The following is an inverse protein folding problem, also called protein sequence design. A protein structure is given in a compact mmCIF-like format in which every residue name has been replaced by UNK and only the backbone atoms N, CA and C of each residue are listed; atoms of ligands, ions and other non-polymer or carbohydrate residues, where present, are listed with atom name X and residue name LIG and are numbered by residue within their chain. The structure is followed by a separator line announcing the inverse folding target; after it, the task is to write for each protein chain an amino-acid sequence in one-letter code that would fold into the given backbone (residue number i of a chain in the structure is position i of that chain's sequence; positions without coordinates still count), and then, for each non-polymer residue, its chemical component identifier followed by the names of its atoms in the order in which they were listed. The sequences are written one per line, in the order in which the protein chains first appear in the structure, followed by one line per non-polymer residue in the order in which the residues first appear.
data_IF_215554741924
#
_entry.id   IF_215554741924
#
_cell.length_a   1.000
_cell.length_b   1.000
_cell.length_c   1.000
_cell.angle_alpha   90.00
_cell.angle_beta   90.00
_cell.angle_gamma   90.00
#
_symmetry.space_group_name_H-M   'P 1'
#
loop_
_entity.id
_entity.type
_entity.pdbx_description
1 polymer ?
#
# COMPACT_ATOMS: atom_id res chain seq x y z
N UNK A 1 -13.57 15.67 16.33
CA UNK A 1 -14.32 16.30 15.58
C UNK A 1 -14.25 14.73 14.41
N UNK A 2 -14.81 13.73 14.61
CA UNK A 2 -14.89 12.84 13.28
C UNK A 2 -14.94 13.37 12.27
N UNK A 3 -14.06 13.35 11.33
CA UNK A 3 -14.28 14.65 9.65
C UNK A 3 -14.84 12.82 8.81
N UNK A 4 -15.81 13.02 8.66
CA UNK A 4 -16.87 12.41 7.30
C UNK A 4 -15.70 11.94 6.32
N UNK A 5 -15.37 10.47 6.65
CA UNK A 5 -14.48 9.95 5.96
C UNK A 5 -15.27 9.57 4.64
N UNK A 6 -14.42 9.78 3.64
CA UNK A 6 -15.15 8.85 2.08
C UNK A 6 -15.17 7.43 2.22
N UNK A 7 -16.76 7.00 2.20
CA UNK A 7 -17.14 5.46 2.07
C UNK A 7 -15.72 4.35 2.25
N UNK A 8 -14.61 4.48 1.04
CA UNK A 8 -13.78 3.31 1.13
C UNK A 8 -13.12 3.78 2.40
N UNK A 9 -12.63 4.84 2.44
CA UNK A 9 -12.01 5.03 4.10
C UNK A 9 -12.74 4.50 5.02
N UNK A 10 -13.69 5.29 5.12
CA UNK A 10 -14.73 4.43 6.58
C UNK A 10 -14.59 2.55 6.31
N UNK A 11 -14.76 2.14 5.41
CA UNK A 11 -14.93 0.41 5.40
C UNK A 11 -13.62 -0.05 5.76
N UNK A 12 -12.29 1.24 4.84
CA UNK A 12 -10.93 0.41 5.08
C UNK A 12 -10.67 0.54 6.67
N UNK A 13 -10.96 1.57 7.42
CA UNK A 13 -11.73 1.85 9.17
C UNK A 13 -11.99 0.82 9.84
N UNK A 14 -12.83 0.28 9.60
CA UNK A 14 -14.23 -0.42 10.12
C UNK A 14 -13.47 -1.63 9.88
N UNK A 15 -12.84 -2.63 8.58
CA UNK A 15 -12.30 -3.28 8.51
C UNK A 15 -11.06 -3.77 9.56
N UNK A 16 -9.96 -3.11 9.41
CA UNK A 16 -9.14 -2.62 9.85
C UNK A 16 -8.84 -2.59 11.55
N UNK A 17 -10.06 -2.02 12.27
CA UNK A 17 -10.28 -1.90 13.50
C UNK A 17 -10.72 -2.78 14.55
N UNK A 18 -11.69 -3.75 13.43
CA UNK A 18 -12.52 -4.94 13.84
C UNK A 18 -11.70 -6.10 13.81
N UNK A 19 -10.11 -6.14 13.17
CA UNK A 19 -9.34 -7.40 13.44
C UNK A 19 -9.70 -8.03 11.89
N UNK A 20 -10.18 -7.60 10.92
CA UNK A 20 -9.80 -8.41 9.62
C UNK A 20 -8.11 -8.63 9.43
N UNK A 21 -8.03 -9.41 9.23
CA UNK A 21 -6.87 -9.93 9.46
C UNK A 21 -5.88 -9.86 7.89
N UNK A 22 -7.18 -9.97 7.08
CA UNK A 22 -6.83 -10.20 5.50
C UNK A 22 -7.76 -9.31 4.48
N UNK A 23 -6.69 -8.70 4.19
CA UNK A 23 -7.67 -7.08 3.25
C UNK A 23 -6.88 -6.63 1.73
N UNK A 24 -7.51 -6.89 0.84
CA UNK A 24 -7.17 -5.79 -0.04
C UNK A 24 -7.14 -4.85 -0.69
N UNK A 25 -6.31 -3.74 -0.66
CA UNK A 25 -6.58 -2.14 -1.45
C UNK A 25 -6.12 -2.04 -2.62
N UNK A 26 -7.50 -2.08 -3.82
CA UNK A 26 -6.89 -1.64 -5.27
C UNK A 26 -7.50 -0.21 -5.58
N UNK A 27 -7.35 0.19 -6.86
CA UNK A 27 -7.27 1.12 -7.07
C UNK A 27 -6.59 2.07 -7.76
N UNK A 28 -6.90 3.66 -8.11
CA UNK A 28 -5.56 4.38 -8.87
C UNK A 28 -4.34 4.61 -7.80
N UNK A 29 -3.19 4.79 -8.16
CA UNK A 29 -2.26 5.20 -7.46
C UNK A 29 -2.02 6.56 -6.84
N UNK A 30 -1.47 6.68 -5.56
CA UNK A 30 -1.35 7.57 -5.18
C UNK A 30 -2.56 7.99 -4.08
N UNK A 31 -3.46 7.24 -3.59
CA UNK A 31 -4.57 7.26 -2.95
C UNK A 31 -4.12 7.53 -1.74
N UNK A 32 -3.32 6.66 -1.27
CA UNK A 32 -2.69 6.58 0.03
C UNK A 32 -2.88 4.67 0.28
N UNK A 33 -3.21 4.01 -0.12
CA UNK A 33 -3.28 2.68 0.12
C UNK A 33 -2.32 1.44 0.99
N UNK A 34 -0.74 2.17 0.81
CA UNK A 34 -0.20 1.77 1.02
C UNK A 34 0.22 2.24 2.85
N UNK A 35 -0.26 3.51 2.55
CA UNK A 35 0.32 4.37 4.11
C UNK A 35 -1.05 3.87 4.93
N UNK A 36 -2.20 3.47 4.35
CA UNK A 36 -3.53 3.13 5.03
C UNK A 36 -2.69 1.55 5.66
N UNK A 37 -2.19 0.69 4.93
CA UNK A 37 -1.95 -0.66 5.74
C UNK A 37 -0.87 -0.32 6.37
N UNK A 38 0.22 0.23 6.49
CA UNK A 38 1.21 0.59 7.60
C UNK A 38 0.95 1.19 8.55
N UNK A 39 -0.66 2.06 8.92
CA UNK A 39 -0.64 2.60 10.18
C UNK A 39 -1.95 2.61 10.75
N UNK A 40 -2.93 2.01 9.56
CA UNK A 40 -3.76 2.24 10.64
C UNK A 40 -4.40 0.83 10.66
N UNK A 41 -5.23 1.07 12.11
CA UNK A 41 -6.25 -0.05 12.85
C UNK A 41 -4.56 -0.57 13.68
N UNK A 42 -4.83 -2.12 14.31
CA UNK A 42 -4.04 -2.16 15.52
C UNK A 42 -2.33 -2.19 14.69
N UNK A 43 -1.45 -2.12 14.78
CA UNK A 43 -0.19 -2.13 14.38
C UNK A 43 1.06 -1.90 15.61
N UNK A 44 0.68 -2.38 16.61
CA UNK A 44 1.66 -1.77 17.90
C UNK A 44 2.67 -3.10 17.49
N UNK A 45 2.47 -4.24 17.37
CA UNK A 45 3.46 -5.43 17.05
C UNK A 45 4.50 -5.06 15.79
N UNK A 46 4.32 -3.71 15.19
CA UNK A 46 5.36 -3.70 14.11
C UNK A 46 4.14 -4.20 12.97
N UNK A 47 4.81 -3.12 11.96
CA UNK A 47 4.16 -3.00 10.44
C UNK A 47 5.28 -3.59 9.45
N UNK A 48 5.36 -4.11 8.57
CA UNK A 48 6.25 -4.68 7.27
C UNK A 48 6.00 -4.37 6.00
N UNK A 49 6.57 -3.61 5.70
CA UNK A 49 6.10 -3.33 4.02
C UNK A 49 7.72 -4.24 3.13
N UNK A 50 6.67 -4.99 2.32
CA UNK A 50 7.30 -6.00 0.94
C UNK A 50 6.53 -5.00 -0.43
N UNK A 51 7.74 -4.45 -0.83
CA UNK A 51 7.47 -4.38 -2.40
C UNK A 51 7.89 -5.26 -3.36
N UNK A 52 6.36 -5.51 -4.01
CA UNK A 52 6.53 -6.43 -5.15
C UNK A 52 7.22 -5.92 -6.22
N UNK A 53 8.45 -6.78 -6.79
CA UNK A 53 9.02 -6.01 -8.36
C UNK A 53 8.82 -7.59 -9.36
N UNK A 54 9.40 -7.32 -10.21
CA UNK A 54 9.38 -8.43 -11.35
C UNK A 54 10.48 -9.65 -11.27
N UNK A 55 11.38 -8.67 -10.45
CA UNK A 55 12.82 -9.45 -10.22
C UNK A 55 13.20 -9.58 -8.87
N UNK A 56 11.98 -9.18 -7.81
CA UNK A 56 12.54 -9.65 -6.96
C UNK A 56 12.42 -11.46 -6.26
N UNK A 57 12.62 -12.30 -4.87
CA UNK A 57 13.15 -13.26 -4.89
C UNK A 57 12.68 -13.84 -3.73
N UNK A 58 12.58 -15.15 -3.38
CA UNK A 58 12.26 -15.32 -2.17
C UNK A 58 13.10 -15.37 -1.03
N UNK A 59 14.10 -14.60 -0.82
CA UNK A 59 14.74 -13.98 -0.33
C UNK A 59 14.36 -12.64 0.25
N UNK A 60 13.50 -12.05 -0.27
CA UNK A 60 13.16 -10.95 0.22
C UNK A 60 12.15 -10.96 0.93
N UNK A 61 11.31 -11.95 0.56
CA UNK A 61 10.22 -12.51 1.58
C UNK A 61 10.33 -13.43 2.97
N UNK A 62 11.30 -14.13 2.71
CA UNK A 62 11.94 -15.25 4.04
C UNK A 62 12.92 -14.84 4.43
N UNK A 63 14.25 -14.71 3.90
CA UNK A 63 15.33 -13.90 4.61
C UNK A 63 16.63 -14.55 3.43
N UNK A 64 17.68 -14.29 4.11
CA UNK A 64 18.85 -14.40 3.54
C UNK A 64 20.42 -14.69 4.40
N UNK A 65 21.40 -15.12 4.00
CA UNK A 65 22.75 -14.60 4.44
C UNK A 65 23.33 -13.36 4.15
N UNK A 66 23.61 -12.92 4.96
CA UNK A 66 24.37 -11.53 5.19
C UNK A 66 25.60 -11.66 5.83
N UNK A 67 26.60 -11.32 4.73
CA UNK A 67 28.11 -11.33 5.63
C UNK A 67 28.13 -10.16 7.00
N UNK A 68 28.78 -10.40 7.63
CA UNK A 68 28.69 -9.64 8.97
C UNK A 68 30.32 -9.81 9.26
N UNK A 69 31.10 -9.09 9.81
CA UNK A 69 32.15 -9.19 10.72
C UNK A 69 33.60 -10.68 10.38
N UNK A 70 33.21 -11.05 9.14
CA UNK A 70 33.64 -11.81 8.64
C UNK A 70 33.08 -13.68 8.98
N UNK A 71 31.58 -13.38 9.14
CA UNK A 71 30.85 -14.77 9.45
C UNK A 71 29.53 -14.18 8.04
N UNK A 72 28.73 -15.24 7.79
CA UNK A 72 27.70 -15.19 7.43
C UNK A 72 26.62 -15.88 8.71
N UNK A 73 25.44 -14.29 8.45
CA UNK A 73 24.39 -14.68 9.35
C UNK A 73 22.86 -14.35 8.24
N UNK A 74 21.98 -15.14 9.25
CA UNK A 74 20.72 -15.15 8.48
C UNK A 74 20.00 -13.98 9.01
N UNK A 75 19.72 -13.29 8.16
CA UNK A 75 18.69 -12.23 8.56
C UNK A 75 17.26 -12.19 7.66
N UNK A 76 16.49 -12.79 8.52
CA UNK A 76 15.08 -12.89 8.09
C UNK A 76 14.15 -11.52 7.43
N UNK A 77 13.41 -11.82 6.08
CA UNK A 77 12.99 -11.30 5.53
C UNK A 77 11.21 -10.62 6.01
N UNK A 78 10.84 -9.86 5.30
CA UNK A 78 10.00 -8.72 5.82
C UNK A 78 8.38 -10.24 6.24
N UNK A 79 8.02 -10.65 5.75
CA UNK A 79 7.40 -11.69 5.98
C UNK A 79 7.02 -12.52 7.26
N UNK A 80 8.42 -13.03 7.46
CA UNK A 80 9.01 -13.74 8.87
C UNK A 80 8.92 -12.68 9.87
N UNK A 81 9.69 -11.74 9.25
CA UNK A 81 9.64 -10.56 10.48
C UNK A 81 8.06 -10.17 11.13
N UNK A 82 7.15 -9.67 10.06
CA UNK A 82 5.67 -9.46 10.17
C UNK A 82 5.17 -10.89 11.24
N UNK A 83 5.58 -12.32 10.58
CA UNK A 83 4.83 -13.19 11.42
C UNK A 83 5.58 -13.31 12.85
N UNK A 84 6.17 -12.93 13.00
CA UNK A 84 7.01 -12.96 14.65
C UNK A 84 6.30 -11.32 14.99
N UNK A 85 6.77 -10.41 14.93
CA UNK A 85 5.98 -9.09 15.53
C UNK A 85 6.37 -8.95 16.12
N UNK A 86 6.32 -8.18 17.57
CA UNK A 86 6.94 -8.26 19.04
C UNK A 86 7.62 -9.19 19.54
N UNK A 87 7.64 -10.42 19.03
CA UNK A 87 8.00 -11.52 20.17
C UNK A 87 7.12 -12.40 20.57
N UNK A 88 5.44 -11.47 20.95
CA UNK A 88 4.43 -12.30 21.45
C UNK A 88 3.35 -12.33 20.41
N UNK A 89 3.06 -11.60 19.82
CA UNK A 89 1.99 -10.95 18.91
C UNK A 89 2.53 -11.17 17.74
N UNK A 90 1.97 -11.22 16.52
CA UNK A 90 2.21 -11.04 15.11
C UNK A 90 1.89 -9.33 14.30
N UNK A 91 3.31 -9.05 14.25
CA UNK A 91 2.60 -8.11 13.13
C UNK A 91 1.84 -7.77 11.73
N UNK A 92 1.89 -6.80 10.89
CA UNK A 92 1.59 -6.62 9.74
C UNK A 92 2.38 -7.03 8.67
N UNK A 93 2.07 -7.75 7.27
CA UNK A 93 3.08 -7.66 6.97
C UNK A 93 1.41 -6.84 5.80
N UNK A 94 2.55 -5.87 5.07
CA UNK A 94 2.02 -5.12 3.95
C UNK A 94 2.61 -5.46 2.40
N UNK A 95 1.92 -5.92 1.76
CA UNK A 95 2.02 -6.86 0.42
C UNK A 95 2.05 -5.57 -0.37
N UNK A 96 3.18 -4.58 -1.10
CA UNK A 96 2.74 -3.62 -1.92
C UNK A 96 3.11 -3.63 -3.68
N UNK A 97 2.15 -3.68 -4.57
CA UNK A 97 1.70 -4.03 -5.67
C UNK A 97 2.24 -5.32 -6.05
N UNK A 98 0.92 -5.85 -5.04
CA UNK A 98 0.89 -7.52 -5.32
C UNK A 98 1.18 -7.67 -6.29
N UNK A 99 0.36 -7.35 -7.99
CA UNK A 99 0.05 -7.44 -9.38
C UNK A 99 1.73 -7.77 -10.19
N UNK A 100 2.40 -7.45 -9.26
CA UNK A 100 3.99 -7.06 -9.48
C UNK A 100 5.01 -8.41 -9.44
N UNK A 101 4.61 -9.25 -9.05
CA UNK A 101 5.17 -10.52 -7.64
C UNK A 101 5.28 -11.85 -9.08
N UNK A 102 6.33 -12.03 -9.33
CA UNK A 102 7.10 -12.90 -9.86
C UNK A 102 6.79 -14.52 -9.78
N UNK A 103 6.37 -15.65 -10.88
CA UNK A 103 5.74 -16.96 -10.04
C UNK A 103 5.98 -17.32 -8.96
N UNK A 104 7.60 -17.64 -8.53
CA UNK A 104 8.23 -18.05 -8.11
C UNK A 104 7.79 -17.82 -6.02
N UNK A 105 7.66 -16.20 -6.14
CA UNK A 105 7.75 -15.39 -5.16
C UNK A 105 6.35 -15.16 -4.68
N UNK A 106 5.38 -15.43 -5.94
CA UNK A 106 4.17 -15.53 -5.57
C UNK A 106 3.67 -16.77 -4.91
N UNK A 107 3.82 -17.95 -5.67
CA UNK A 107 3.85 -19.07 -4.35
C UNK A 107 4.21 -19.11 -3.56
N UNK A 108 5.37 -18.51 -2.71
CA UNK A 108 5.69 -18.66 -1.66
C UNK A 108 4.88 -17.33 -0.44
N UNK A 109 4.64 -16.19 -0.89
CA UNK A 109 3.32 -15.57 -0.49
C UNK A 109 2.46 -15.86 -0.35
N UNK A 110 2.04 -16.73 -1.34
CA UNK A 110 0.47 -17.58 -1.41
C UNK A 110 0.50 -19.02 0.13
N UNK A 111 1.82 -19.35 -0.17
CA UNK A 111 1.90 -20.35 1.28
C UNK A 111 1.57 -19.60 2.49
N UNK A 112 2.98 -18.32 2.51
CA UNK A 112 3.07 -17.88 3.75
C UNK A 112 1.51 -16.89 4.57
N UNK A 113 0.76 -16.66 3.48
CA UNK A 113 -0.43 -16.20 3.81
C UNK A 113 -1.76 -16.95 3.70
N UNK A 114 -1.48 -18.03 3.72
CA UNK A 114 -2.18 -19.52 4.02
C UNK A 114 -3.03 -18.81 5.75
N UNK A 115 -4.02 -19.88 5.99
CA UNK A 115 -4.07 -19.92 7.61
C UNK A 115 -3.19 -20.02 8.62
N UNK A 116 -3.28 -19.96 9.46
CA UNK A 116 -2.83 -19.61 10.88
C UNK A 116 -2.21 -20.91 10.84
N UNK A 117 -2.67 -22.16 10.60
CA UNK A 117 -2.84 -23.58 11.00
C UNK A 117 -1.97 -24.10 9.79
N UNK A 118 -1.56 -23.90 8.56
CA UNK A 118 -1.64 -24.34 7.50
C UNK A 118 -0.01 -23.82 7.21
N UNK A 119 -0.30 -22.09 7.42
CA UNK A 119 1.28 -21.37 7.08
C UNK A 119 2.34 -21.97 8.31
N UNK A 120 3.41 -22.21 7.52
CA UNK A 120 4.72 -22.40 8.11
C UNK A 120 5.75 -22.14 7.16
N UNK A 121 7.08 -22.12 7.88
CA UNK A 121 8.02 -22.21 7.15
C UNK A 121 9.34 -22.35 7.98
N UNK A 122 10.45 -23.03 7.80
CA UNK A 122 11.68 -23.84 8.01
C UNK A 122 12.95 -22.56 7.66
N UNK A 123 13.41 -22.28 8.98
CA UNK A 123 14.87 -21.38 8.76
C UNK A 123 15.92 -22.96 8.84
N UNK A 124 16.46 -22.37 7.31
CA UNK A 124 17.47 -23.27 6.62
C UNK A 124 18.69 -23.17 7.74
N UNK A 125 19.00 -22.49 8.41
CA UNK A 125 20.43 -22.20 9.15
C UNK A 125 20.16 -22.88 10.44
N UNK A 126 18.96 -22.97 11.11
CA UNK A 126 18.36 -23.75 12.94
C UNK A 126 17.89 -24.66 12.00
N UNK A 127 17.10 -24.91 11.31
CA UNK A 127 15.70 -25.95 11.33
C UNK A 127 14.45 -25.56 11.97
N UNK A 128 14.19 -24.66 12.48
CA UNK A 128 13.04 -24.05 13.55
C UNK A 128 12.31 -23.22 12.30
N UNK A 129 10.88 -23.92 13.29
CA UNK A 129 9.80 -23.97 12.20
C UNK A 129 9.19 -22.57 12.61
N UNK A 130 8.59 -21.98 12.02
CA UNK A 130 7.97 -20.44 12.23
C UNK A 130 6.80 -20.46 11.25
N UNK A 131 6.11 -20.09 12.40
CA UNK A 131 4.43 -19.55 12.27
C UNK A 131 4.10 -18.36 12.13
N UNK A 132 2.89 -17.96 11.71
CA UNK A 132 2.23 -16.44 11.98
C UNK A 132 1.94 -16.74 13.80
N UNK A 133 2.06 -15.65 14.46
CA UNK A 133 1.78 -15.38 15.37
C UNK A 133 0.20 -15.29 15.59
N UNK A 134 -0.29 -14.81 17.10
CA UNK A 134 -1.55 -14.43 17.08
C UNK A 134 -1.90 -13.01 16.77
N UNK A 135 -2.69 -12.30 16.27
CA UNK A 135 -2.58 -10.47 15.38
C UNK A 135 -1.84 -10.36 14.54
N UNK A 136 -1.25 -11.54 13.91
CA UNK A 136 -0.85 -11.29 12.32
C UNK A 136 -1.97 -11.22 11.49
N UNK A 137 -1.32 -10.06 10.72
CA UNK A 137 -2.59 -9.50 9.34
C UNK A 137 -1.67 -9.46 8.24
N UNK A 138 -1.89 -8.78 7.42
CA UNK A 138 -1.83 -8.54 5.80
C UNK A 138 -2.39 -7.79 5.21
N UNK A 139 -2.19 -6.95 4.54
CA UNK A 139 -2.73 -6.34 3.88
C UNK A 139 -2.26 -5.88 2.29
N UNK A 140 -2.78 -6.59 1.76
CA UNK A 140 -2.21 -6.04 -0.12
C UNK A 140 -2.70 -4.88 -0.85
N UNK A 141 -1.66 -4.18 -1.41
CA UNK A 141 -2.27 -3.72 -2.22
C UNK A 141 -1.85 -3.19 -3.61
N UNK A 142 -2.85 -3.40 -4.89
CA UNK A 142 -2.78 -3.10 -6.48
C UNK A 142 -3.18 -2.13 -6.43
N UNK A 143 -2.46 -1.76 -8.25
CA UNK A 143 -3.33 -0.39 -9.11
C UNK A 143 -4.25 -1.21 -10.12
N UNK A 144 -4.64 -2.38 -10.30
CA UNK A 144 -5.15 -2.85 -11.19
C UNK A 144 -6.25 -2.28 -10.40
N UNK A 145 -7.55 -2.56 -11.39
CA UNK A 145 -9.32 -1.90 -11.54
C UNK A 145 -9.75 -3.00 -11.33
N UNK A 146 -9.51 -3.99 -11.67
CA UNK A 146 -10.40 -5.27 -12.10
C UNK A 146 -9.74 -6.42 -11.43
N UNK A 147 -10.54 -6.77 -10.25
CA UNK A 147 -9.89 -7.62 -9.41
C UNK A 147 -9.73 -9.22 -9.98
N UNK A 148 -10.61 -9.51 -11.18
CA UNK A 148 -9.97 -10.75 -12.02
C UNK A 148 -9.29 -11.03 -12.70
N UNK A 149 -8.39 -9.66 -13.00
CA UNK A 149 -6.42 -9.94 -12.92
C UNK A 149 -5.79 -10.78 -11.43
N UNK A 150 -6.32 -10.48 -10.91
CA UNK A 150 -5.51 -11.32 -9.52
C UNK A 150 -5.91 -13.04 -9.55
N UNK A 151 -4.97 -14.03 -9.21
CA UNK A 151 -5.06 -15.48 -9.35
C UNK A 151 -6.58 -15.61 -8.34
N UNK A 152 -7.41 -16.91 -8.73
CA UNK A 152 -8.77 -17.07 -7.96
C UNK A 152 -7.91 -17.28 -6.62
N UNK A 153 -6.64 -18.36 -6.43
CA UNK A 153 -6.08 -18.70 -4.92
C UNK A 153 -5.60 -17.34 -4.34
N UNK A 154 -5.51 -16.14 -4.34
CA UNK A 154 -5.40 -14.86 -4.32
C UNK A 154 -6.53 -14.38 -3.39
N UNK A 155 -7.19 -14.47 -4.23
CA UNK A 155 -8.77 -14.17 -3.81
C UNK A 155 -9.36 -14.41 -2.85
N UNK A 156 -9.33 -16.18 -3.34
CA UNK A 156 -10.10 -17.08 -1.70
C UNK A 156 -9.12 -16.32 -0.19
N UNK A 157 -8.65 -16.39 -0.13
CA UNK A 157 -7.06 -16.07 0.99
C UNK A 157 -7.46 -14.75 1.65
N UNK A 158 -7.62 -13.58 0.36
CA UNK A 158 -8.42 -12.67 1.03
C UNK A 158 -9.63 -11.79 0.76
N UNK A 159 -11.10 -12.46 1.86
CA UNK A 159 -12.33 -12.10 1.10
C UNK A 159 -12.56 -10.82 1.09
N UNK A 160 -11.59 -10.34 2.10
CA UNK A 160 -12.69 -8.88 1.84
C UNK A 160 -11.32 -7.60 1.05
N UNK A 161 -12.02 -7.05 -0.07
CA UNK A 161 -11.41 -5.76 -0.91
C UNK A 161 -11.78 -4.95 -1.07
N UNK A 162 -11.48 -3.70 -1.07
CA UNK A 162 -11.94 -2.25 -0.95
C UNK A 162 -11.07 -1.84 -1.84
N UNK A 163 -11.60 -0.88 -3.04
CA UNK A 163 -11.45 0.15 -3.90
C UNK A 163 -11.11 1.16 -3.03
N UNK A 164 -10.19 1.91 -3.52
CA UNK A 164 -9.62 3.45 -3.31
C UNK A 164 -9.97 4.22 -4.15
N UNK A 165 -10.97 4.84 -4.18
CA UNK A 165 -11.33 5.98 -5.84
C UNK A 165 -10.99 6.76 -5.08
N UNK A 166 -10.64 7.28 -3.61
CA UNK A 166 -10.35 9.05 -3.15
C UNK A 166 -9.28 8.77 -2.62
N UNK A 167 -8.44 9.65 -2.81
CA UNK A 167 -7.52 9.74 -1.55
C UNK A 167 -8.07 10.22 0.24
N UNK A 168 -7.48 10.40 0.61
CA UNK A 168 -7.50 10.00 2.28
C UNK A 168 -7.81 11.67 2.74
N UNK A 169 -8.78 12.06 3.58
CA UNK A 169 -8.86 13.40 3.63
C UNK A 169 -7.66 14.53 4.62
N UNK A 170 -6.92 13.45 5.40
CA UNK A 170 -5.45 13.76 5.69
C UNK A 170 -4.63 13.89 4.99
N UNK A 171 -4.67 13.45 3.70
CA UNK A 171 -3.47 13.42 3.04
C UNK A 171 -3.58 14.55 1.69
N UNK A 172 -4.93 14.92 1.80
CA UNK A 172 -5.78 16.33 0.73
C UNK A 172 -4.93 17.93 1.90
N UNK A 173 -5.13 17.67 3.23
CA UNK A 173 -4.82 18.31 3.82
C UNK A 173 -2.84 19.26 3.50
N UNK A 174 -2.39 18.02 3.01
CA UNK A 174 -0.88 18.57 2.70
C UNK A 174 -0.95 19.58 1.45
N UNK A 175 -2.23 19.52 0.82
CA UNK A 175 -2.58 20.70 -0.55
C UNK A 175 -3.12 22.05 0.34
N UNK A 176 -2.37 22.91 -0.63
CA UNK A 176 -3.08 24.27 -0.26
C UNK A 176 -4.93 24.10 -0.53
N UNK A 177 -5.75 25.16 0.39
CA UNK A 177 -6.73 24.87 0.62
C UNK A 177 -6.95 25.13 -1.01
N UNK A 178 -6.92 25.82 -1.90
CA UNK A 178 -8.06 26.28 -3.40
C UNK A 178 -7.46 24.61 -4.37
N UNK A 179 -6.62 23.60 -3.65
CA UNK A 179 -6.47 22.50 -4.75
C UNK A 179 -6.97 21.17 -4.54
N UNK A 180 -7.34 21.47 -3.15
CA UNK A 180 -8.08 20.20 -2.76
C UNK A 180 -9.08 19.63 -3.23
N UNK A 181 -10.07 20.15 -3.80
CA UNK A 181 -11.43 19.58 -4.25
C UNK A 181 -11.04 19.53 -5.69
N UNK A 182 -10.46 19.88 -6.35
CA UNK A 182 -9.91 19.31 -8.09
C UNK A 182 -8.87 18.69 -7.52
N UNK A 183 -7.94 18.52 -6.65
CA UNK A 183 -7.01 17.26 -6.57
C UNK A 183 -8.05 15.77 -5.78
N UNK A 184 -9.18 16.14 -5.25
CA UNK A 184 -9.92 14.75 -4.57
C UNK A 184 -10.70 14.36 -6.11
N UNK A 185 -11.35 15.58 -6.57
CA UNK A 185 -12.03 14.85 -8.06
C UNK A 185 -11.42 13.95 -9.02
N UNK A 186 -10.17 14.70 -9.23
CA UNK A 186 -8.69 14.07 -10.44
C UNK A 186 -8.41 12.76 -10.13
N UNK A 187 -8.39 12.41 -8.66
CA UNK A 187 -7.73 11.03 -8.13
C UNK A 187 -8.74 9.93 -9.14
N UNK A 188 -9.73 9.82 -9.18
CA UNK A 188 -10.41 9.13 -10.08
C UNK A 188 -10.66 9.02 -11.22
N UNK A 189 -10.44 10.13 -12.16
CA UNK A 189 -10.86 10.81 -13.29
C UNK A 189 -10.28 9.61 -14.42
N UNK A 190 -10.38 8.61 -14.80
CA UNK A 190 -9.85 8.01 -15.71
C UNK A 190 -8.58 8.13 -16.33
N UNK A 191 -9.44 8.82 -18.01
CA UNK A 191 -7.30 9.18 -18.44
C UNK A 191 -7.42 10.43 -18.06
N UNK A 192 -8.11 11.25 -17.33
CA UNK A 192 -7.94 12.57 -17.21
C UNK A 192 -6.64 12.38 -15.58
N UNK A 193 -7.07 11.65 -15.04
CA UNK A 193 -6.26 11.31 -13.43
C UNK A 193 -5.27 12.11 -13.57
N UNK A 194 -5.44 12.44 -11.87
CA UNK A 194 -4.05 13.12 -11.74
C UNK A 194 -3.71 12.98 -10.23
N UNK A 195 -2.34 12.19 -10.14
CA UNK A 195 -1.95 11.29 -8.56
C UNK A 195 -2.06 12.38 -7.59
N UNK A 196 -2.22 11.90 -6.60
CA UNK A 196 -2.23 13.08 -4.98
C UNK A 196 -0.79 13.51 -5.10
N UNK A 197 0.34 12.42 -5.42
CA UNK A 197 2.03 12.62 -5.71
C UNK A 197 2.01 14.31 -6.59
N UNK A 198 1.60 13.75 -7.93
CA UNK A 198 1.49 15.10 -8.43
C UNK A 198 0.85 16.28 -8.34
N UNK A 199 0.19 16.47 -7.51
CA UNK A 199 -0.39 17.53 -7.08
C UNK A 199 0.33 17.83 -5.50
N UNK A 200 0.59 17.45 -4.67
CA UNK A 200 1.67 17.75 -4.11
C UNK A 200 2.64 18.22 -4.32
N UNK A 201 3.53 17.98 -5.58
CA UNK A 201 4.77 18.71 -6.33
C UNK A 201 4.19 20.00 -7.25
N UNK A 202 3.02 19.79 -7.53
CA UNK A 202 2.43 20.92 -8.39
C UNK A 202 2.14 22.37 -7.12
N UNK A 203 1.80 21.88 -5.96
CA UNK A 203 1.68 22.60 -4.83
C UNK A 203 2.77 23.69 -3.96
N UNK A 204 3.96 22.46 -4.16
CA UNK A 204 5.22 22.80 -3.52
C UNK A 204 5.90 23.79 -4.89
N UNK A 205 5.85 23.69 -6.13
CA UNK A 205 6.78 23.95 -7.23
C UNK A 205 5.93 25.21 -7.33
N UNK A 206 4.42 25.56 -7.62
CA UNK A 206 4.04 26.58 -7.71
C UNK A 206 4.53 27.82 -7.13
N UNK A 207 4.92 27.57 -5.95
CA UNK A 207 5.10 28.94 -4.77
C UNK A 207 6.82 29.44 -5.27
N UNK A 208 7.40 28.69 -5.69
CA UNK A 208 8.83 28.99 -6.43
C UNK A 208 8.66 29.62 -7.85
N UNK A 209 7.95 28.73 -8.45
CA UNK A 209 7.85 29.34 -10.23
C UNK A 209 6.92 30.20 -10.63
N UNK A 210 5.47 30.14 -10.13
CA UNK A 210 4.55 30.61 -9.99
C UNK A 210 3.27 29.54 -11.11
N UNK A 211 2.28 29.80 -11.00
CA UNK A 211 0.86 28.90 -11.06
C UNK A 211 1.24 27.77 -12.55
N UNK A 212 1.13 29.14 -13.30
CA UNK A 212 1.49 28.37 -14.74
C UNK A 212 2.64 27.80 -15.54
N UNK A 213 3.92 28.43 -14.84
CA UNK A 213 5.16 27.64 -15.25
C UNK A 213 4.97 26.14 -14.74
N UNK A 214 4.70 26.07 -13.13
CA UNK A 214 4.65 24.80 -12.32
C UNK A 214 3.53 23.42 -13.34
N UNK A 215 2.45 24.27 -13.94
CA UNK A 215 1.20 23.46 -14.44
C UNK A 215 2.20 22.82 -15.76
N UNK A 216 3.05 23.85 -16.27
CA UNK A 216 3.87 23.49 -17.85
C UNK A 216 4.37 22.39 -17.79
N UNK A 217 5.37 22.48 -16.62
CA UNK A 217 6.85 21.62 -16.31
C UNK A 217 6.00 20.55 -15.77
N UNK A 218 5.09 20.14 -15.15
CA UNK A 218 4.23 18.52 -14.28
C UNK A 218 3.36 18.37 -15.54
N UNK A 219 2.79 18.97 -16.19
CA UNK A 219 1.61 18.33 -16.73
C UNK A 219 1.47 18.50 -18.47
N UNK A 220 3.03 19.50 -19.10
CA UNK A 220 2.74 19.75 -20.37
C UNK A 220 1.40 20.10 -20.90
N UNK A 221 0.62 19.67 -22.00
CA UNK A 221 -0.23 19.54 -22.83
C UNK A 221 -1.51 19.87 -22.26
N UNK A 222 -1.71 19.53 -21.15
CA UNK A 222 -2.64 19.43 -20.21
C UNK A 222 -2.78 20.83 -19.25
N UNK A 223 -1.53 21.58 -19.16
CA UNK A 223 -1.25 22.87 -18.31
C UNK A 223 -2.63 23.74 -18.17
N UNK A 224 -2.97 23.79 -19.59
CA UNK A 224 -3.59 24.74 -19.19
C UNK A 224 -5.50 24.49 -19.22
N UNK A 225 -5.81 23.52 -19.17
CA UNK A 225 -7.16 22.64 -19.21
C UNK A 225 -6.76 22.66 -17.95
N UNK A 226 -5.83 22.48 -16.85
CA UNK A 226 -5.95 22.12 -15.72
C UNK A 226 -6.01 23.55 -14.68
N UNK A 227 -5.43 24.65 -15.39
CA UNK A 227 -5.03 26.31 -14.80
C UNK A 227 -7.15 26.35 -14.58
N UNK A 228 -7.97 25.87 -15.71
CA UNK A 228 -8.70 26.49 -16.05
C UNK A 228 -9.31 25.50 -14.66
N UNK A 229 -10.05 24.34 -14.81
CA UNK A 229 -10.57 23.65 -13.68
C UNK A 229 -9.95 23.90 -12.52
N UNK A 230 -9.26 24.30 -11.90
CA UNK A 230 -8.76 25.27 -11.01
C UNK A 230 -9.42 26.54 -10.43
N UNK A 231 -9.68 27.12 -11.57
CA UNK A 231 -9.89 28.78 -11.28
C UNK A 231 -11.56 28.15 -11.96
N UNK A 232 -12.41 27.32 -11.86
CA UNK A 232 -14.24 27.30 -11.82
C UNK A 232 -13.79 26.86 -10.28
N UNK A 233 -13.34 26.07 -9.65
CA UNK A 233 -13.52 25.38 -8.37
C UNK A 233 -13.25 26.53 -7.21
N UNK A 234 -12.62 27.49 -7.61
CA UNK A 234 -12.42 29.38 -6.77
C UNK A 234 -13.53 29.71 -6.91
N UNK A 235 -14.30 29.61 -7.52
CA UNK A 235 -15.71 29.94 -7.13
C UNK A 235 -16.61 29.80 -6.13
#
# INVERSE_FOLDING_TARGET
MEKNLPKCWQTVKDCLENGIDRLILFGPPGTGKTFAGLHYGNVSAGAHRLVCTDDMTNADVTGTYIPSAGDWNWQYGKAIKAWEGDGVNGGRLVVDEIDKAGGDVFATLLSMLDSPESASWENPETGRVHRPRQGFSAVMTTNIEDMRELPDALIDRFPVRVRIDQPHPDALQRLSPDLRNVASRMCDAGDRRISLRAWITFDDLRASVGKERAAEILFGDRAESLIDAMTIDAI
#
